data_IF_183665802048
#
_entry.id   IF_183665802048
#
_cell.length_a   1.000
_cell.length_b   1.000
_cell.length_c   1.000
_cell.angle_alpha   90.00
_cell.angle_beta   90.00
_cell.angle_gamma   90.00
#
_symmetry.space_group_name_H-M   'P 1'
#
loop_
_entity.id
_entity.type
_entity.pdbx_description
1 polymer ?
#
# COMPACT_ATOMS: atom_id res chain seq x y z
N UNK A 1 28.90 -39.54 -53.32
CA UNK A 1 28.38 -38.71 -53.04
C UNK A 1 26.84 -39.41 -52.17
N UNK A 2 26.81 -39.51 -50.85
CA UNK A 2 26.26 -39.54 -50.04
C UNK A 2 26.12 -38.36 -48.83
N UNK A 3 25.26 -37.78 -48.62
CA UNK A 3 25.30 -36.52 -47.23
C UNK A 3 24.96 -37.11 -46.08
N UNK A 4 25.46 -35.95 -45.39
CA UNK A 4 25.67 -36.24 -43.66
C UNK A 4 23.88 -36.46 -43.62
N UNK A 5 24.03 -36.53 -41.94
CA UNK A 5 23.35 -36.32 -40.99
C UNK A 5 23.74 -36.19 -39.46
N UNK A 6 23.52 -35.37 -39.02
CA UNK A 6 23.54 -34.59 -37.66
C UNK A 6 22.95 -35.33 -36.89
N UNK A 7 23.62 -35.68 -35.63
CA UNK A 7 23.25 -36.39 -34.45
C UNK A 7 22.81 -35.81 -33.16
N UNK A 8 21.87 -35.07 -33.28
CA UNK A 8 20.83 -34.30 -31.99
C UNK A 8 20.85 -35.25 -31.11
N UNK A 9 21.17 -34.81 -29.65
CA UNK A 9 21.29 -36.26 -28.39
C UNK A 9 19.25 -35.56 -27.87
N UNK A 10 18.43 -36.90 -28.24
CA UNK A 10 17.33 -37.34 -26.93
C UNK A 10 17.10 -37.06 -25.98
N UNK A 11 16.26 -36.04 -25.38
CA UNK A 11 15.96 -35.48 -24.16
C UNK A 11 14.89 -36.99 -23.91
N UNK A 12 14.71 -37.59 -22.27
CA UNK A 12 13.54 -38.76 -22.26
C UNK A 12 12.44 -37.60 -21.85
N UNK A 13 10.93 -37.97 -22.60
CA UNK A 13 10.18 -37.28 -22.32
C UNK A 13 9.34 -37.58 -21.03
N UNK A 14 8.90 -37.10 -19.54
CA UNK A 14 8.48 -37.37 -18.38
C UNK A 14 6.90 -37.30 -19.16
N UNK A 15 6.23 -38.93 -18.35
CA UNK A 15 4.75 -39.20 -18.25
C UNK A 15 3.99 -38.37 -18.38
N UNK A 16 2.52 -38.20 -18.91
CA UNK A 16 1.98 -37.40 -18.96
C UNK A 16 0.84 -37.85 -17.91
N UNK A 17 0.59 -36.69 -16.87
CA UNK A 17 -0.34 -36.56 -16.41
C UNK A 17 -1.77 -36.74 -16.58
N UNK A 18 -2.47 -37.55 -15.75
CA UNK A 18 -3.97 -37.52 -16.48
C UNK A 18 -5.10 -36.59 -15.93
N UNK A 19 -5.82 -36.23 -17.10
CA UNK A 19 -6.50 -35.04 -16.37
C UNK A 19 -7.43 -35.45 -15.50
N UNK A 20 -8.24 -34.53 -14.48
CA UNK A 20 -8.76 -34.06 -13.52
C UNK A 20 -9.92 -34.01 -13.55
N UNK A 21 -10.91 -35.58 -13.45
CA UNK A 21 -12.13 -35.14 -13.70
C UNK A 21 -13.12 -34.47 -12.72
N UNK A 22 -13.86 -33.58 -12.50
CA UNK A 22 -14.30 -32.56 -11.99
C UNK A 22 -15.44 -33.46 -11.29
N UNK A 23 -16.15 -34.05 -10.84
CA UNK A 23 -17.64 -34.71 -10.22
C UNK A 23 -18.33 -33.79 -10.14
N UNK A 24 -19.40 -33.95 -10.89
CA UNK A 24 -20.56 -32.47 -10.92
C UNK A 24 -21.46 -32.89 -9.78
N UNK A 25 -21.64 -31.86 -9.00
CA UNK A 25 -22.83 -31.63 -7.52
C UNK A 25 -22.28 -31.53 -6.38
N UNK A 26 -21.33 -30.70 -6.21
CA UNK A 26 -21.11 -29.97 -4.60
C UNK A 26 -21.36 -27.85 -5.03
N UNK A 27 -22.88 -27.42 -4.93
CA UNK A 27 -23.25 -26.83 -4.70
C UNK A 27 -21.39 -25.45 -4.28
N UNK A 28 -21.30 -24.95 -5.03
CA UNK A 28 -20.32 -23.52 -4.26
C UNK A 28 -21.23 -22.35 -3.33
N UNK A 29 -21.88 -23.11 -1.90
CA UNK A 29 -22.21 -22.43 -0.85
C UNK A 29 -21.21 -22.70 0.28
N UNK A 30 -20.25 -21.12 0.29
CA UNK A 30 -19.98 -20.86 1.68
C UNK A 30 -18.15 -20.12 0.54
N UNK A 31 -18.47 -18.44 0.82
CA UNK A 31 -16.82 -18.29 0.66
C UNK A 31 -15.92 -18.54 1.31
N UNK A 32 -14.99 -18.90 1.05
CA UNK A 32 -13.70 -19.99 2.02
C UNK A 32 -13.06 -18.57 2.85
N UNK A 33 -12.92 -18.81 4.03
CA UNK A 33 -12.49 -18.08 4.94
C UNK A 33 -13.23 -17.58 6.00
N UNK A 34 -14.33 -17.29 6.52
CA UNK A 34 -14.50 -16.65 7.94
C UNK A 34 -14.59 -17.74 8.98
N UNK A 35 -13.91 -18.07 9.64
CA UNK A 35 -14.40 -18.39 10.90
C UNK A 35 -14.34 -17.66 12.10
N UNK A 36 -15.11 -18.12 12.82
CA UNK A 36 -15.14 -17.34 14.66
C UNK A 36 -13.58 -16.88 14.83
N UNK A 37 -13.33 -15.99 15.58
CA UNK A 37 -11.95 -14.96 15.89
C UNK A 37 -10.56 -15.32 14.68
N UNK A 38 -11.17 -15.08 13.19
CA UNK A 38 -10.04 -14.81 12.75
C UNK A 38 -9.39 -13.45 12.51
N UNK A 39 -10.12 -12.82 13.05
CA UNK A 39 -9.76 -11.31 13.21
C UNK A 39 -8.60 -10.86 14.28
N UNK A 40 -8.94 -11.57 15.46
CA UNK A 40 -8.21 -11.74 16.63
C UNK A 40 -7.15 -12.21 16.16
N UNK A 41 -6.97 -13.61 16.23
CA UNK A 41 -6.02 -14.63 15.40
C UNK A 41 -4.93 -13.58 14.31
N UNK A 42 -5.41 -12.48 13.25
CA UNK A 42 -4.53 -12.04 12.13
C UNK A 42 -3.93 -10.92 13.40
N UNK A 43 -4.84 -10.31 13.96
CA UNK A 43 -4.36 -9.08 14.84
C UNK A 43 -3.24 -9.26 15.91
N UNK A 44 -3.16 -10.65 16.78
CA UNK A 44 -2.26 -11.26 16.78
C UNK A 44 -1.10 -11.94 15.89
N UNK A 45 -1.26 -12.19 14.84
CA UNK A 45 0.31 -12.59 13.96
C UNK A 45 0.83 -11.90 13.17
N UNK A 46 -0.06 -10.45 12.93
CA UNK A 46 -0.10 -9.63 11.49
C UNK A 46 0.06 -8.47 12.37
N UNK A 47 -0.95 -7.83 13.43
CA UNK A 47 -0.19 -6.65 13.99
C UNK A 47 -2.04 -6.53 13.94
N UNK A 48 -2.18 -5.30 14.65
CA UNK A 48 -3.77 -4.96 14.66
C UNK A 48 -3.39 -4.02 12.92
N UNK A 49 -4.57 -3.83 12.83
CA UNK A 49 -4.85 -3.15 11.16
C UNK A 49 -3.74 -3.86 10.02
N UNK A 50 -3.13 -5.23 10.22
CA UNK A 50 -2.79 -6.06 9.45
C UNK A 50 -3.21 -6.49 8.06
N UNK A 51 -4.71 -6.53 8.47
CA UNK A 51 -6.04 -6.88 7.39
C UNK A 51 -7.14 -5.65 7.02
N UNK A 52 -6.66 -4.36 7.02
CA UNK A 52 -7.87 -3.68 6.81
C UNK A 52 -7.93 -3.44 5.64
N UNK A 53 -9.19 -4.27 5.45
CA UNK A 53 -10.21 -4.86 3.91
C UNK A 53 -10.34 -3.60 3.62
N UNK A 54 -10.03 -2.98 1.95
CA UNK A 54 -10.13 -1.65 1.99
C UNK A 54 -11.70 -1.07 2.30
N UNK A 55 -11.53 -0.10 3.26
CA UNK A 55 -13.36 0.44 3.51
C UNK A 55 -14.07 1.12 2.47
N UNK A 56 -14.95 0.63 1.88
CA UNK A 56 -16.02 0.52 0.85
C UNK A 56 -16.65 2.19 0.94
N UNK A 57 -16.09 2.71 -0.60
CA UNK A 57 -17.17 3.96 -1.38
C UNK A 57 -16.91 2.40 -2.89
N UNK A 58 -17.82 2.72 -3.72
CA UNK A 58 -17.93 2.33 -5.13
C UNK A 58 -16.16 2.84 -5.24
N UNK A 59 -15.60 1.87 -5.23
CA UNK A 59 -13.86 2.07 -6.18
C UNK A 59 -14.46 2.20 -7.51
N UNK A 60 -14.44 3.63 -7.99
CA UNK A 60 -14.84 4.00 -9.44
C UNK A 60 -14.08 5.49 -9.89
N UNK A 61 -13.87 5.38 -11.46
CA UNK A 61 -13.22 7.05 -11.61
C UNK A 61 -13.78 7.91 -11.11
N UNK A 62 -13.16 9.13 -10.62
CA UNK A 62 -13.36 10.15 -9.39
C UNK A 62 -13.70 10.00 -8.21
N UNK A 63 -12.97 9.10 -7.69
CA UNK A 63 -13.22 9.12 -6.09
C UNK A 63 -11.96 9.87 -5.45
N UNK A 64 -12.23 9.73 -3.98
CA UNK A 64 -11.07 10.30 -3.01
C UNK A 64 -10.72 9.28 -2.44
N UNK A 65 -9.29 9.25 -2.82
CA UNK A 65 -8.51 8.13 -2.24
C UNK A 65 -7.43 8.41 -0.91
N UNK A 66 -7.82 7.68 0.35
CA UNK A 66 -6.99 8.15 1.56
C UNK A 66 -5.99 6.85 1.28
N UNK A 67 -4.71 6.69 1.16
CA UNK A 67 -3.47 6.01 0.79
C UNK A 67 -2.70 5.97 2.04
N UNK A 68 -2.58 4.35 2.77
CA UNK A 68 -1.63 4.64 3.83
C UNK A 68 -0.61 3.83 3.51
N UNK A 69 0.89 4.34 3.93
CA UNK A 69 2.12 3.53 3.53
C UNK A 69 2.56 3.86 4.98
N UNK A 70 3.17 2.15 5.00
CA UNK A 70 3.58 1.95 5.92
C UNK A 70 4.77 0.68 6.07
N UNK A 71 5.67 0.57 6.87
CA UNK A 71 7.03 -0.19 7.27
C UNK A 71 6.12 -1.43 8.39
N UNK A 72 5.99 -2.19 7.87
CA UNK A 72 4.92 -3.51 8.89
C UNK A 72 6.02 -3.69 9.88
N UNK A 73 5.54 -3.66 11.47
CA UNK A 73 6.39 -4.10 12.30
C UNK A 73 7.59 -3.19 12.65
N UNK A 74 7.18 -2.11 12.38
CA UNK A 74 8.56 -1.19 12.43
C UNK A 74 7.95 0.34 13.02
N UNK A 75 6.99 0.03 14.16
CA UNK A 75 6.30 0.41 15.15
C UNK A 75 5.72 2.02 14.36
N UNK A 76 6.73 2.87 14.62
CA UNK A 76 5.92 4.44 14.20
C UNK A 76 5.77 4.80 12.61
N UNK A 77 6.98 4.00 11.85
CA UNK A 77 7.31 3.63 10.77
C UNK A 77 6.01 3.05 9.84
N UNK A 78 4.96 2.49 10.76
CA UNK A 78 3.74 1.74 10.28
C UNK A 78 2.77 2.23 10.38
N UNK A 79 2.67 3.64 10.46
CA UNK A 79 1.94 4.70 10.63
C UNK A 79 0.97 4.48 9.60
N UNK A 80 0.90 4.39 8.46
CA UNK A 80 0.04 4.55 7.51
C UNK A 80 -1.38 3.32 7.49
N UNK A 81 -0.90 2.07 7.89
CA UNK A 81 -1.43 1.16 7.92
C UNK A 81 -2.32 0.73 9.49
N UNK A 82 -1.61 1.57 10.45
CA UNK A 82 -2.55 1.07 11.59
C UNK A 82 -3.15 2.55 12.10
N UNK A 83 -2.94 3.68 11.25
CA UNK A 83 -3.74 4.75 11.02
C UNK A 83 -5.01 4.32 10.19
N UNK A 84 -4.99 3.72 9.22
CA UNK A 84 -5.91 3.26 8.50
C UNK A 84 -6.98 2.10 8.78
N UNK A 85 -6.42 1.26 9.84
CA UNK A 85 -7.26 0.39 10.67
C UNK A 85 -8.26 1.25 11.68
N UNK A 86 -7.44 2.04 12.48
CA UNK A 86 -8.65 2.85 12.93
C UNK A 86 -9.69 3.61 12.11
N UNK A 87 -9.17 4.27 11.27
CA UNK A 87 -9.39 4.96 10.37
C UNK A 87 -11.18 4.11 9.70
N UNK A 88 -10.75 2.94 9.56
CA UNK A 88 -11.47 1.84 8.75
C UNK A 88 -12.79 1.61 9.64
N UNK A 89 -12.89 1.94 10.96
CA UNK A 89 -13.57 1.50 12.07
C UNK A 89 -14.96 3.14 11.81
N UNK A 90 -14.33 3.92 11.62
CA UNK A 90 -15.84 5.42 10.72
C UNK A 90 -16.18 5.14 10.30
N UNK A 91 -16.99 6.11 10.25
CA UNK A 91 -18.12 6.28 9.23
C UNK A 91 -17.69 7.93 8.01
N UNK A 92 -17.50 7.17 6.70
CA UNK A 92 -16.74 8.44 5.70
C UNK A 92 -17.68 8.42 4.50
N UNK A 93 -17.43 9.35 3.86
CA UNK A 93 -18.73 9.39 2.65
C UNK A 93 -18.59 8.52 1.64
N UNK A 94 -20.09 8.00 0.74
CA UNK A 94 -19.29 7.29 0.29
C UNK A 94 -18.36 6.92 -1.30
N UNK A 95 -17.62 8.58 -1.68
CA UNK A 95 -16.95 8.39 -2.75
C UNK A 95 -15.36 8.32 -2.44
N UNK A 96 -15.26 8.26 -0.67
CA UNK A 96 -14.07 7.77 -0.36
C UNK A 96 -13.64 6.38 -0.30
N UNK A 97 -11.90 6.12 -0.52
CA UNK A 97 -11.31 4.68 -0.69
C UNK A 97 -10.53 4.66 0.54
N UNK A 98 -10.35 4.12 1.16
CA UNK A 98 -9.15 4.21 2.07
C UNK A 98 -8.61 3.04 1.40
N UNK A 99 -7.08 2.84 1.40
CA UNK A 99 -6.30 1.91 1.24
C UNK A 99 -5.11 1.83 1.60
N UNK A 100 -4.44 0.77 1.74
CA UNK A 100 -3.65 0.04 2.19
C UNK A 100 -2.30 0.16 1.17
N UNK A 101 -1.61 1.09 0.89
CA UNK A 101 -0.46 1.52 -0.40
C UNK A 101 1.10 0.75 0.49
N UNK A 102 0.89 0.04 1.06
CA UNK A 102 2.37 -0.92 2.11
C UNK A 102 2.90 -1.84 1.07
N UNK A 103 2.91 -1.44 -0.49
CA UNK A 103 3.09 -2.78 -1.00
C UNK A 103 3.96 -2.17 -2.63
N UNK A 104 4.78 -2.61 -3.10
CA UNK A 104 5.48 -2.50 -4.13
C UNK A 104 4.96 -1.22 -5.61
N UNK A 105 5.78 -0.06 -5.19
CA UNK A 105 4.87 0.95 -5.89
C UNK A 105 5.01 1.07 -7.34
N UNK A 106 5.14 0.28 -8.29
CA UNK A 106 4.62 -0.30 -9.44
C UNK A 106 3.81 -0.46 -9.23
N UNK A 107 2.89 -1.17 -8.37
CA UNK A 107 1.89 -1.71 -7.92
C UNK A 107 0.81 -0.37 -7.47
N UNK A 108 1.32 0.31 -6.83
CA UNK A 108 0.19 1.54 -6.16
C UNK A 108 0.20 2.43 -7.61
N UNK A 109 1.32 2.49 -8.30
CA UNK A 109 1.03 3.61 -9.55
C UNK A 109 0.07 2.53 -10.88
N UNK A 110 -0.08 1.55 -10.88
CA UNK A 110 -0.98 0.49 -11.76
C UNK A 110 -2.30 0.77 -11.12
N UNK A 111 -2.30 0.90 -9.72
CA UNK A 111 -4.28 0.38 -8.59
C UNK A 111 -4.18 2.08 -8.99
N UNK A 112 -3.80 3.06 -9.01
CA UNK A 112 -4.10 4.68 -9.30
C UNK A 112 -4.46 5.00 -10.64
N UNK A 113 -3.60 4.10 -11.81
CA UNK A 113 -4.33 4.49 -13.04
C UNK A 113 -5.72 3.61 -13.31
N UNK A 114 -6.18 2.33 -12.53
CA UNK A 114 -7.27 1.77 -12.62
C UNK A 114 -8.32 2.70 -11.71
N UNK A 115 -8.04 3.40 -10.88
CA UNK A 115 -8.63 4.21 -9.54
C UNK A 115 -9.16 5.63 -10.36
N UNK A 116 -8.06 6.24 -11.04
CA UNK A 116 -8.38 7.70 -11.73
C UNK A 116 -9.33 8.28 -10.69
N UNK A 117 -8.68 8.31 -8.97
CA UNK A 117 -9.11 9.43 -8.49
C UNK A 117 -8.77 10.96 -8.29
N UNK A 118 -10.06 11.66 -8.31
CA UNK A 118 -10.05 12.91 -8.06
C UNK A 118 -9.20 13.72 -7.72
N UNK A 119 -8.79 13.32 -6.42
CA UNK A 119 -8.08 13.26 -5.19
C UNK A 119 -7.03 12.78 -4.81
N UNK A 120 -5.97 12.36 -3.76
CA UNK A 120 -5.16 11.62 -2.97
C UNK A 120 -4.97 12.21 -2.09
N UNK A 121 -5.14 11.47 -1.01
CA UNK A 121 -4.47 11.97 0.74
C UNK A 121 -3.50 10.91 1.08
N UNK A 122 -2.24 11.55 0.91
CA UNK A 122 -0.87 9.69 1.54
C UNK A 122 -0.85 10.55 2.71
N UNK A 123 -0.65 9.04 3.48
CA UNK A 123 -0.38 8.95 4.72
C UNK A 123 0.75 8.25 5.12
N UNK A 124 1.81 8.72 6.03
CA UNK A 124 3.15 7.90 6.06
C UNK A 124 3.83 8.72 7.02
N UNK A 125 4.98 7.71 7.98
CA UNK A 125 5.58 8.57 8.83
C UNK A 125 7.31 8.14 8.28
N UNK A 126 7.85 9.70 8.43
CA UNK A 126 8.89 9.39 7.87
C UNK A 126 10.13 10.64 8.61
N UNK A 127 11.70 9.63 8.41
CA UNK A 127 12.34 10.22 9.60
C UNK A 127 13.13 11.67 8.79
N UNK A 128 12.31 12.65 8.75
CA UNK A 128 12.55 13.74 8.17
C UNK A 128 13.60 14.46 9.07
N UNK A 129 13.97 14.34 10.21
CA UNK A 129 14.91 15.03 11.08
C UNK A 129 15.12 16.48 11.05
N UNK A 130 13.96 16.76 10.89
CA UNK A 130 13.30 18.30 10.58
C UNK A 130 12.61 18.84 12.20
N UNK A 131 12.18 18.31 12.46
CA UNK A 131 10.94 18.57 14.10
C UNK A 131 11.39 17.39 15.00
N UNK A 132 10.82 17.36 16.08
CA UNK A 132 10.59 16.73 17.05
C UNK A 132 9.58 15.34 16.97
N UNK A 133 9.75 14.12 17.33
CA UNK A 133 8.73 13.46 17.44
C UNK A 133 6.99 13.77 17.53
N UNK A 134 6.73 13.17 16.53
CA UNK A 134 4.86 13.54 16.66
C UNK A 134 5.16 14.54 15.69
N UNK A 135 5.87 15.47 14.89
CA UNK A 135 5.82 16.75 14.27
C UNK A 135 4.78 16.33 12.97
N UNK A 136 3.68 17.02 12.84
CA UNK A 136 3.07 16.85 11.24
C UNK A 136 3.56 16.96 9.89
N UNK A 137 3.78 16.81 9.44
CA UNK A 137 3.76 18.03 8.18
C UNK A 137 2.79 17.45 6.97
N UNK A 138 2.72 18.83 6.13
CA UNK A 138 1.10 18.24 5.39
C UNK A 138 1.41 19.32 4.54
N UNK A 139 1.82 19.23 2.92
CA UNK A 139 2.13 19.62 1.90
C UNK A 139 1.20 19.40 0.22
N UNK A 140 1.25 19.98 -0.32
CA UNK A 140 0.47 19.40 -1.95
C UNK A 140 1.65 19.10 -2.49
N UNK A 141 1.36 18.03 -3.03
CA UNK A 141 2.70 16.94 -4.17
C UNK A 141 2.74 18.37 -5.57
N UNK A 142 1.97 19.13 -5.83
CA UNK A 142 2.09 20.43 -7.04
C UNK A 142 2.41 21.19 -6.10
N UNK A 143 3.04 21.70 -5.20
CA UNK A 143 3.73 22.72 -4.54
C UNK A 143 5.19 22.18 -4.53
N UNK A 144 5.92 20.78 -4.54
CA UNK A 144 7.05 20.34 -4.43
C UNK A 144 7.49 20.45 -6.01
N UNK A 145 8.83 20.58 -5.90
CA UNK A 145 9.89 20.51 -6.93
C UNK A 145 9.63 19.26 -7.70
N UNK A 146 9.69 19.14 -9.41
CA UNK A 146 9.76 17.48 -10.09
C UNK A 146 11.12 17.22 -9.30
N UNK A 147 10.44 15.54 -9.15
CA UNK A 147 11.39 14.65 -8.74
C UNK A 147 12.86 14.94 -10.13
N UNK A 148 14.18 14.66 -9.07
CA UNK A 148 15.17 14.80 -10.03
C UNK A 148 15.73 13.29 -10.68
N UNK A 149 15.36 13.02 -11.84
CA UNK A 149 15.18 12.04 -12.79
C UNK A 149 16.43 10.95 -12.00
N UNK A 150 18.04 11.65 -11.55
CA UNK A 150 18.62 10.76 -10.91
C UNK A 150 18.26 9.81 -9.88
N UNK A 151 17.57 10.70 -8.70
CA UNK A 151 16.78 10.53 -7.94
C UNK A 151 15.79 9.36 -7.87
N UNK A 152 14.99 9.45 -9.25
CA UNK A 152 13.94 8.53 -9.37
C UNK A 152 14.88 7.16 -9.20
N UNK A 153 15.84 7.33 -10.11
CA UNK A 153 16.71 5.90 -10.55
C UNK A 153 16.96 5.44 -9.35
N UNK A 154 18.03 5.82 -8.77
CA UNK A 154 18.19 5.51 -6.87
C UNK A 154 17.26 4.76 -6.35
N UNK A 155 16.01 5.86 -6.08
CA UNK A 155 14.46 5.05 -5.51
C UNK A 155 14.09 3.91 -5.98
N UNK A 156 14.16 3.73 -7.67
CA UNK A 156 13.64 2.28 -8.19
C UNK A 156 14.26 1.34 -7.52
N UNK A 157 16.07 1.89 -7.71
CA UNK A 157 17.09 0.46 -7.26
C UNK A 157 16.97 0.24 -6.23
N UNK A 158 16.29 0.85 -5.27
CA UNK A 158 16.59 0.81 -3.36
C UNK A 158 14.73 -0.22 -3.64
N UNK A 159 14.54 0.08 -4.41
CA UNK A 159 12.54 -0.99 -4.25
C UNK A 159 13.09 -2.55 -4.84
N UNK A 160 14.26 -2.69 -5.38
CA UNK A 160 14.59 -3.80 -6.20
C UNK A 160 14.92 -4.67 -4.69
N UNK A 161 15.43 -3.88 -3.56
CA UNK A 161 15.52 -4.67 -2.25
C UNK A 161 14.91 -4.39 -1.31
N UNK A 162 13.04 -4.24 -2.06
CA UNK A 162 12.39 -4.63 -1.12
C UNK A 162 12.02 -3.62 -0.43
N UNK A 163 12.50 -2.17 -0.33
CA UNK A 163 11.96 -0.91 0.53
C UNK A 163 10.48 -0.50 -0.23
N UNK A 164 9.52 -0.60 0.61
CA UNK A 164 8.50 0.33 0.32
C UNK A 164 8.24 0.91 1.38
N UNK A 165 8.28 2.49 1.10
CA UNK A 165 8.23 3.59 1.65
C UNK A 165 7.40 4.93 1.24
N UNK A 166 6.87 5.96 1.63
CA UNK A 166 6.30 6.96 1.19
C UNK A 166 7.12 7.60 0.27
N UNK A 167 8.19 7.88 0.58
CA UNK A 167 9.37 8.24 -0.79
C UNK A 167 10.02 7.49 -2.14
N UNK A 168 9.37 6.20 -1.85
CA UNK A 168 9.58 5.45 -2.89
C UNK A 168 8.28 5.49 -3.66
N UNK A 169 7.16 5.72 -2.93
CA UNK A 169 5.79 5.48 -4.07
C UNK A 169 5.64 7.15 -4.60
N UNK A 170 6.06 7.84 -3.77
CA UNK A 170 6.09 9.10 -4.68
C UNK A 170 6.88 9.59 -5.79
N UNK A 171 8.24 9.26 -5.60
CA UNK A 171 9.28 9.25 -6.50
C UNK A 171 8.58 8.18 -8.10
N UNK A 172 8.49 6.87 -7.69
CA UNK A 172 7.39 6.57 -8.80
C UNK A 172 6.24 6.83 -9.76
N UNK A 173 5.07 7.29 -8.52
CA UNK A 173 3.92 7.68 -8.96
C UNK A 173 4.18 8.73 -9.64
N UNK A 174 4.48 9.88 -8.62
CA UNK A 174 4.84 11.18 -9.88
C UNK A 174 5.91 11.22 -10.88
N UNK A 175 6.51 10.37 -11.01
CA UNK A 175 7.44 10.01 -12.68
C UNK A 175 6.65 9.63 -13.70
N UNK A 176 6.01 8.30 -13.56
CA UNK A 176 4.77 8.27 -14.69
C UNK A 176 3.41 8.88 -14.41
N UNK A 177 3.33 10.00 -13.79
CA UNK A 177 1.85 11.27 -13.70
C UNK A 177 1.33 9.97 -13.34
N UNK A 178 1.16 9.32 -12.36
CA UNK A 178 -0.35 8.39 -11.91
C UNK A 178 -0.72 9.11 -10.70
N UNK A 179 -0.68 10.03 -9.66
CA UNK A 179 -1.17 10.71 -9.07
C UNK A 179 -1.54 12.00 -9.40
N UNK A 180 -2.85 12.08 -9.38
CA UNK A 180 -3.73 13.54 -9.72
C UNK A 180 -3.32 15.18 -8.79
N UNK A 181 -3.00 15.89 -9.71
CA UNK A 181 -3.09 17.60 -9.42
C UNK A 181 -3.02 17.58 -7.47
N UNK A 182 -4.57 17.21 -7.88
CA UNK A 182 -4.63 17.18 -6.30
C UNK A 182 -4.61 16.37 -5.29
N UNK A 183 -3.35 15.89 -4.91
CA UNK A 183 -2.48 15.04 -4.05
C UNK A 183 -1.59 15.75 -2.61
N UNK A 184 -2.45 15.20 -1.33
CA UNK A 184 -1.59 15.85 -0.53
C UNK A 184 -0.69 14.91 0.11
N UNK A 185 -0.04 15.28 0.49
CA UNK A 185 0.84 14.44 1.74
C UNK A 185 0.82 15.13 3.10
N UNK A 186 0.11 13.69 3.96
CA UNK A 186 0.44 13.93 5.43
C UNK A 186 1.39 13.09 6.28
N UNK A 187 2.32 13.36 6.63
CA UNK A 187 3.52 12.38 7.23
C UNK A 187 3.52 13.16 8.73
N UNK A 188 3.80 12.35 9.42
CA UNK A 188 4.43 12.04 10.77
C UNK A 188 6.15 11.85 11.09
N UNK A 189 6.63 12.53 11.69
CA UNK A 189 8.00 12.44 12.39
C UNK A 189 7.90 10.93 13.61
N UNK A 190 8.83 10.41 13.36
CA UNK A 190 9.06 8.96 14.17
C UNK A 190 9.62 9.23 15.31
N UNK A 191 9.41 8.98 16.25
CA UNK A 191 10.13 8.77 17.78
C UNK A 191 11.47 7.28 17.79
N UNK A 192 10.43 6.06 17.38
CA UNK A 192 11.47 4.60 17.53
C UNK A 192 10.54 4.28 15.81
N UNK A 193 11.89 3.26 15.62
CA UNK A 193 11.38 2.40 14.17
C UNK A 193 12.15 1.09 14.82
N UNK A 194 12.11 0.51 15.98
CA UNK A 194 12.57 -0.11 16.34
C UNK A 194 11.05 -1.77 15.82
N UNK A 195 11.92 -3.22 15.80
CA UNK A 195 10.78 -4.50 15.61
C UNK A 195 9.84 -3.84 16.42
N UNK A 196 8.48 -3.95 16.33
CA UNK A 196 7.35 -3.80 17.70
C UNK A 196 6.28 -3.40 16.79
N UNK A 197 5.22 -2.89 17.91
CA UNK A 197 3.72 -2.84 17.18
C UNK A 197 3.68 -1.58 17.96
N UNK A 198 2.63 -1.11 17.68
CA UNK A 198 1.92 0.36 17.89
C UNK A 198 2.75 1.58 18.04
N UNK A 199 2.61 2.99 18.19
CA UNK A 199 3.16 3.84 18.37
C UNK A 199 4.02 3.99 19.36
N UNK A 200 4.80 5.22 18.96
CA UNK A 200 5.15 5.97 20.44
C UNK A 200 4.65 6.84 20.83
N UNK A 201 4.21 7.27 22.04
CA UNK A 201 3.48 8.38 22.57
C UNK A 201 3.59 9.45 21.78
N UNK A 202 4.75 9.93 21.36
CA UNK A 202 4.47 11.14 20.55
C UNK A 202 3.88 11.06 18.99
N UNK A 203 3.51 9.76 18.53
CA UNK A 203 3.49 9.80 17.45
C UNK A 203 1.70 9.07 17.68
N UNK A 204 1.47 8.35 18.68
CA UNK A 204 -0.05 8.22 18.78
C UNK A 204 -0.86 9.64 19.10
N UNK A 205 -0.42 10.70 20.00
CA UNK A 205 -1.06 11.74 20.21
C UNK A 205 -1.07 12.24 18.63
N UNK A 206 -0.25 12.38 17.84
CA UNK A 206 -0.51 13.15 16.50
C UNK A 206 -1.88 12.26 15.78
N UNK A 207 -2.40 10.94 16.07
CA UNK A 207 -3.45 10.04 15.28
C UNK A 207 -4.65 11.04 15.38
N UNK A 208 -4.95 11.80 16.16
CA UNK A 208 -6.49 12.01 16.09
C UNK A 208 -6.18 13.60 15.34
N UNK A 209 -5.03 14.78 15.33
CA UNK A 209 -5.08 15.67 14.61
C UNK A 209 -4.56 15.36 12.91
N UNK A 210 -4.28 14.23 12.76
CA UNK A 210 -3.71 13.26 11.25
C UNK A 210 -5.46 13.18 10.76
N UNK A 211 -6.52 12.63 11.94
CA UNK A 211 -8.13 12.11 11.58
C UNK A 211 -8.41 13.43 10.96
N UNK A 212 -8.16 14.37 12.14
CA UNK A 212 -9.04 16.01 11.77
C UNK A 212 -8.82 16.21 10.53
N UNK A 213 -7.35 16.68 9.86
CA UNK A 213 -6.29 17.24 8.71
C UNK A 213 -7.15 15.87 7.23
N UNK A 214 -7.54 14.77 7.73
CA UNK A 214 -7.74 13.91 6.40
C UNK A 214 -9.36 14.18 6.35
N UNK A 215 -10.23 14.32 7.26
CA UNK A 215 -11.20 14.47 7.45
C UNK A 215 -11.66 16.10 6.59
N UNK A 216 -10.51 17.03 6.95
CA UNK A 216 -10.78 18.09 6.38
C UNK A 216 -10.48 18.02 4.44
N UNK A 217 -9.55 17.44 4.67
CA UNK A 217 -9.20 17.01 2.76
C UNK A 217 -10.28 16.09 1.94
N UNK A 218 -10.89 15.22 2.50
CA UNK A 218 -12.02 14.20 1.89
C UNK A 218 -12.99 15.19 2.15
N UNK A 219 -13.03 16.42 2.70
CA UNK A 219 -14.72 17.13 2.40
C UNK A 219 -14.71 18.31 1.39
N UNK A 220 -13.08 18.22 0.91
CA UNK A 220 -12.82 19.08 0.01
C UNK A 220 -13.76 19.77 -1.76
#
# INVERSE_FOLDING_TARGET
MRAAQDGTPQIPQAPATPPLHAAPGAGLEAAPGSWAGRDEVLDTLLGPGAQVKPGRGEAGPGCTLVGGIGLPWLRDLDFGTNWLARAASLQWPDDVVLEDLSYAAHRVMHRLQELQPRRVVLLGCMPRSTGPPGTIRRYRLSEMPDPDPDEVHERLGEAVGGIVDLDHTLAVCRHWNALPDDTVVIEVEPADSEFGWGFSQPVEDAVDEVLDMVRHEVSR
#
